data_IF_544134107976
#
_entry.id   IF_544134107976
#
_cell.length_a   1.000
_cell.length_b   1.000
_cell.length_c   1.000
_cell.angle_alpha   90.00
_cell.angle_beta   90.00
_cell.angle_gamma   90.00
#
_symmetry.space_group_name_H-M   'P 1'
#
loop_
_entity.id
_entity.type
_entity.pdbx_description
1 polymer ?
#
# COMPACT_ATOMS: atom_id res chain seq x y z
N UNK A 1 9.28 -8.25 -9.43
CA UNK A 1 8.48 -7.73 -8.54
C UNK A 1 6.82 -8.25 -7.99
N UNK A 2 6.32 -8.04 -7.07
CA UNK A 2 5.25 -9.24 -7.00
C UNK A 2 4.13 -8.12 -6.02
N UNK A 3 2.80 -8.39 -6.11
CA UNK A 3 1.59 -7.77 -5.73
C UNK A 3 1.67 -8.02 -4.35
N UNK A 4 1.42 -6.91 -3.37
CA UNK A 4 1.35 -7.00 -1.78
C UNK A 4 -0.14 -7.79 -1.58
N UNK A 5 0.10 -8.85 -0.59
CA UNK A 5 -0.87 -10.00 -0.20
C UNK A 5 -0.49 -10.12 1.01
N UNK A 6 -1.93 -10.51 1.95
CA UNK A 6 -1.52 -11.11 3.16
C UNK A 6 -0.76 -11.76 3.59
N UNK A 7 -0.22 -12.60 2.88
CA UNK A 7 0.40 -13.96 2.78
C UNK A 7 2.33 -13.58 2.39
N UNK A 8 1.81 -12.50 1.92
CA UNK A 8 3.51 -11.54 1.84
C UNK A 8 3.67 -10.62 2.18
N UNK A 9 2.78 -10.18 3.27
CA UNK A 9 2.80 -8.84 4.24
C UNK A 9 3.81 -9.15 5.66
N UNK A 10 4.66 -8.18 5.95
CA UNK A 10 5.23 -7.69 7.03
C UNK A 10 5.55 -6.57 7.45
N UNK A 11 5.54 -6.43 8.79
CA UNK A 11 5.49 -4.79 9.23
C UNK A 11 5.92 -4.12 9.09
N UNK A 12 7.40 -4.64 8.39
CA UNK A 12 8.30 -3.25 7.86
C UNK A 12 7.82 -3.24 5.80
N UNK A 13 7.08 -3.73 5.52
CA UNK A 13 6.65 -3.89 4.31
C UNK A 13 5.15 -2.86 4.16
N UNK A 14 4.61 -2.68 5.33
CA UNK A 14 3.06 -1.75 5.63
C UNK A 14 4.18 -0.28 5.98
N UNK A 15 4.88 0.12 7.08
CA UNK A 15 5.93 0.69 6.87
C UNK A 15 7.03 1.61 6.11
N UNK A 16 6.81 0.58 4.68
CA UNK A 16 7.49 0.98 3.55
C UNK A 16 6.57 2.06 2.99
N UNK A 17 5.81 1.06 2.79
CA UNK A 17 4.14 1.53 1.87
C UNK A 17 4.04 3.57 1.95
N UNK A 18 4.02 3.55 3.73
CA UNK A 18 3.38 4.41 4.58
C UNK A 18 4.74 5.51 3.89
N UNK A 19 5.88 5.29 4.47
CA UNK A 19 7.16 5.81 4.21
C UNK A 19 7.26 6.50 2.45
N UNK A 20 6.80 5.28 1.26
CA UNK A 20 6.39 5.76 0.51
C UNK A 20 5.84 6.60 0.00
N UNK A 21 4.65 6.57 -0.07
CA UNK A 21 3.60 7.89 0.08
C UNK A 21 3.47 9.07 0.59
N UNK A 22 4.35 8.87 1.79
CA UNK A 22 4.75 10.08 2.78
C UNK A 22 6.14 11.05 1.65
N UNK A 23 6.46 10.32 1.17
CA UNK A 23 7.53 10.73 -0.01
C UNK A 23 7.28 11.61 -1.42
N UNK A 24 6.25 10.64 -1.78
CA UNK A 24 5.44 11.16 -3.23
C UNK A 24 4.81 12.55 -2.69
N UNK A 25 3.85 12.55 -1.37
CA UNK A 25 3.27 13.95 -1.00
C UNK A 25 4.61 15.10 -0.39
N UNK A 26 5.54 14.16 -0.01
CA UNK A 26 6.32 15.81 0.07
C UNK A 26 7.19 16.25 -1.31
N UNK A 27 7.02 15.64 -2.16
CA UNK A 27 6.97 16.06 -3.79
C UNK A 27 6.05 16.58 -4.39
N UNK A 28 4.86 16.78 -3.32
CA UNK A 28 3.88 17.63 -4.30
C UNK A 28 3.26 16.54 -4.87
N UNK A 29 3.52 15.17 -4.78
CA UNK A 29 2.55 14.08 -6.03
C UNK A 29 1.40 13.70 -5.20
N UNK A 30 0.47 13.43 -5.39
CA UNK A 30 -0.77 12.57 -5.20
C UNK A 30 -0.65 11.03 -5.67
N UNK A 31 -0.73 9.79 -5.12
CA UNK A 31 -0.47 8.68 -6.06
C UNK A 31 -1.76 8.83 -6.70
N UNK A 32 -3.31 8.98 -5.82
CA UNK A 32 -4.53 8.62 -6.77
C UNK A 32 -5.13 7.40 -6.91
N UNK A 33 -4.57 5.70 -6.45
CA UNK A 33 -4.47 4.78 -6.78
C UNK A 33 -3.89 3.81 -5.81
N UNK A 34 -3.84 3.92 -4.33
CA UNK A 34 -3.56 3.45 -3.35
C UNK A 34 -3.68 1.58 -3.26
N UNK A 35 -4.30 0.97 -4.24
CA UNK A 35 -5.11 -0.07 -4.36
C UNK A 35 -3.74 -1.00 -4.39
N UNK A 36 -3.52 -2.45 -3.40
CA UNK A 36 -2.29 -3.01 -4.14
C UNK A 36 -2.02 -3.44 -5.85
N UNK A 37 -2.47 -3.66 -6.02
CA UNK A 37 -2.32 -3.72 -7.58
C UNK A 37 -0.74 -2.83 -7.99
N UNK A 38 -0.98 -1.59 -7.76
CA UNK A 38 0.06 -1.01 -7.60
C UNK A 38 1.47 -0.61 -6.73
N UNK A 39 1.16 -1.60 -5.57
CA UNK A 39 2.04 -1.54 -4.79
C UNK A 39 2.74 -2.73 -4.68
N UNK A 40 4.19 -2.92 -5.76
CA UNK A 40 4.85 -3.76 -5.91
C UNK A 40 6.03 -3.82 -4.85
N UNK A 41 6.42 -5.25 -4.56
CA UNK A 41 7.05 -5.54 -3.49
C UNK A 41 8.72 -6.46 -4.60
N UNK A 42 9.43 -5.14 -4.59
CA UNK A 42 10.71 -5.62 -5.87
C UNK A 42 11.40 -7.05 -4.84
N UNK A 43 11.58 -7.78 -5.84
CA UNK A 43 11.99 -8.91 -5.51
C UNK A 43 13.72 -9.47 -4.54
N UNK A 44 14.22 -8.26 -5.30
CA UNK A 44 15.77 -8.34 -4.82
C UNK A 44 15.88 -6.86 -3.21
N UNK A 45 14.95 -6.16 -2.60
CA UNK A 45 15.06 -5.86 -2.00
C UNK A 45 13.47 -5.66 -1.38
N UNK A 46 13.06 -7.15 -1.06
CA UNK A 46 12.08 -6.82 0.09
C UNK A 46 11.14 -5.77 1.07
N UNK A 47 11.76 -5.13 1.16
CA UNK A 47 11.41 -3.94 2.19
C UNK A 47 11.39 -2.34 1.04
N UNK A 48 11.56 -2.93 -0.23
CA UNK A 48 11.18 -1.59 -0.96
C UNK A 48 9.69 -1.82 -1.75
N UNK A 49 9.04 -1.58 -1.55
CA UNK A 49 7.96 -0.86 -1.92
C UNK A 49 7.67 0.02 -3.42
N UNK A 50 6.89 0.15 -4.65
CA UNK A 50 6.53 0.97 -5.49
C UNK A 50 5.44 1.14 -5.99
N UNK A 51 5.10 2.42 -5.36
CA UNK A 51 3.94 2.85 -6.08
C UNK A 51 3.97 3.56 -7.39
N UNK A 52 3.13 3.56 -7.87
CA UNK A 52 2.69 4.05 -9.53
C UNK A 52 1.44 5.14 -9.39
N UNK A 53 1.86 6.83 -9.69
CA UNK A 53 0.02 7.74 -9.86
C UNK A 53 -0.02 7.76 -11.15
N UNK A 54 -1.31 7.67 -11.28
CA UNK A 54 -1.70 8.61 -11.99
C UNK A 54 -2.77 9.49 -11.62
N UNK A 55 -2.70 10.47 -12.96
CA UNK A 55 -2.54 12.04 -12.98
C UNK A 55 -3.67 13.06 -11.75
N UNK A 56 -3.71 13.43 -10.82
CA UNK A 56 -4.55 14.67 -10.52
C UNK A 56 -4.64 15.11 -8.88
N UNK A 57 -5.27 16.67 -8.50
CA UNK A 57 -4.93 17.21 -7.40
C UNK A 57 -6.06 17.18 -6.78
N UNK A 58 -6.14 17.00 -5.28
CA UNK A 58 -7.28 16.95 -4.34
C UNK A 58 -6.94 16.55 -3.29
N UNK A 59 -6.08 15.73 -2.36
CA UNK A 59 -6.20 14.50 -1.22
C UNK A 59 -5.34 14.49 -0.76
N UNK A 60 -4.22 14.34 -0.31
CA UNK A 60 -3.03 13.92 0.23
C UNK A 60 -2.94 13.17 1.58
N UNK A 61 -4.00 14.14 2.88
CA UNK A 61 -4.18 13.56 4.00
C UNK A 61 -5.04 11.89 3.92
N UNK A 62 -6.45 12.01 2.78
CA UNK A 62 -6.45 11.05 2.87
C UNK A 62 -6.28 9.85 1.85
N UNK A 63 -4.57 9.71 1.28
CA UNK A 63 -4.15 8.96 0.84
C UNK A 63 -3.61 8.50 1.83
N UNK A 64 -2.60 9.14 2.52
CA UNK A 64 -2.22 8.49 4.40
C UNK A 64 -2.85 7.47 4.90
N UNK A 65 -4.25 8.12 5.12
CA UNK A 65 -5.47 7.47 5.85
C UNK A 65 -5.64 6.05 4.93
N UNK A 66 -6.17 5.96 3.67
CA UNK A 66 -6.15 5.07 3.09
C UNK A 66 -5.27 4.15 3.21
N UNK A 67 -3.93 4.42 2.85
CA UNK A 67 -2.71 3.26 2.89
C UNK A 67 -2.70 2.85 4.53
N UNK A 68 -2.51 3.44 5.33
CA UNK A 68 -2.77 2.88 6.36
C UNK A 68 -3.67 2.13 7.37
N UNK A 69 -5.14 2.22 6.74
CA UNK A 69 -6.14 1.52 6.62
C UNK A 69 -5.89 0.05 5.73
N UNK A 70 -5.08 -0.09 4.62
CA UNK A 70 -4.78 -0.77 3.95
C UNK A 70 -3.45 -1.84 5.05
N UNK A 71 -2.79 -1.45 5.59
CA UNK A 71 -1.76 -1.52 6.41
C UNK A 71 -2.55 -2.50 7.38
N UNK A 72 -3.14 -1.83 8.48
CA UNK A 72 -3.56 -2.60 8.96
C UNK A 72 -4.59 -3.59 8.44
N UNK A 73 -5.36 -3.84 7.82
CA UNK A 73 -6.24 -4.49 6.84
C UNK A 73 -5.39 -5.90 7.21
N UNK A 74 -4.07 -5.50 6.27
CA UNK A 74 -3.06 -6.52 5.39
C UNK A 74 -2.68 -7.58 7.12
N UNK A 75 -2.66 -6.73 8.40
CA UNK A 75 -2.54 -6.90 9.15
C UNK A 75 -3.05 -7.91 9.90
N UNK A 76 -4.45 -7.46 10.33
CA UNK A 76 -5.12 -8.52 10.32
C UNK A 76 -5.88 -9.69 9.11
N UNK A 77 -5.66 -9.41 7.90
CA UNK A 77 -5.76 -10.41 7.27
C UNK A 77 -4.43 -11.53 7.60
N UNK A 78 -3.52 -11.15 7.80
CA UNK A 78 -2.19 -11.63 8.00
C UNK A 78 -2.31 -12.29 9.16
N UNK A 79 -2.90 -12.14 10.21
CA UNK A 79 -3.19 -12.67 11.77
C UNK A 79 -4.25 -13.79 11.66
N UNK A 80 -5.04 -13.77 10.75
CA UNK A 80 -6.31 -14.74 10.29
C UNK A 80 -6.01 -16.04 9.41
N UNK A 81 -4.76 -15.48 8.30
CA UNK A 81 -4.69 -16.32 7.49
C UNK A 81 -5.55 -16.53 6.12
N UNK A 82 -6.04 -15.52 6.61
CA UNK A 82 -7.31 -15.77 5.34
C UNK A 82 -7.16 -14.21 4.95
N UNK A 83 -7.95 -13.76 3.77
CA UNK A 83 -8.25 -12.52 3.20
C UNK A 83 -9.71 -12.38 3.53
N UNK A 84 -10.39 -11.12 4.20
CA UNK A 84 -11.26 -10.57 5.26
C UNK A 84 -11.70 -9.58 4.77
N UNK A 85 -10.47 -8.65 5.25
CA UNK A 85 -10.48 -7.22 5.66
C UNK A 85 -10.26 -6.12 4.22
N UNK A 86 -8.96 -6.86 3.56
CA UNK A 86 -8.48 -6.82 2.43
C UNK A 86 -9.14 -6.99 1.43
N UNK A 87 -10.61 -7.61 1.24
CA UNK A 87 -11.07 -8.01 -0.38
C UNK A 87 -11.34 -7.39 -1.05
N UNK A 88 -12.06 -6.24 -0.06
CA UNK A 88 -12.77 -4.90 -1.24
C UNK A 88 -11.74 -4.54 -1.79
N UNK A 89 -10.40 -4.22 -1.27
CA UNK A 89 -8.85 -3.78 -1.80
C UNK A 89 -8.43 -4.35 -3.19
N UNK A 90 -8.88 -5.41 -3.46
CA UNK A 90 -8.59 -6.33 -4.73
C UNK A 90 -9.83 -6.42 -5.69
N UNK A 91 -10.76 -6.37 -5.60
CA UNK A 91 -12.50 -6.69 -6.63
C UNK A 91 -12.36 -4.90 -7.14
N UNK A 92 -11.43 -4.76 -7.76
CA UNK A 92 -11.95 -3.01 -8.23
C UNK A 92 -10.63 -2.62 -8.85
#
# INVERSE_FOLDING_TARGET
MEMIYPHNFTKDRGEALIRGIREIHRALVLHCDTKPRNMMIVRNDPERVVCFTERQRGYIEDEELMVSQLADSLEADHAQGEIAETYLYYCT
#
